data_IF_714470333882
#
_entry.id   IF_714470333882
#
_cell.length_a   1.000
_cell.length_b   1.000
_cell.length_c   1.000
_cell.angle_alpha   90.00
_cell.angle_beta   90.00
_cell.angle_gamma   90.00
#
_symmetry.space_group_name_H-M   'P 1'
#
loop_
_entity.id
_entity.type
_entity.pdbx_description
1 polymer ?
#
# COMPACT_ATOMS: atom_id res chain seq x y z
N UNK A 1 -4.51 8.82 -13.59
CA UNK A 1 -3.91 7.35 -14.28
C UNK A 1 -4.52 5.82 -13.61
N UNK A 2 -5.11 4.66 -14.41
CA UNK A 2 -5.35 3.05 -13.67
C UNK A 2 -4.94 2.67 -12.97
N UNK A 3 -3.49 2.55 -12.98
CA UNK A 3 -2.76 2.08 -12.15
C UNK A 3 -0.98 2.95 -12.26
N UNK A 4 -0.47 3.00 -11.09
CA UNK A 4 0.61 3.35 -10.85
C UNK A 4 1.57 2.69 -10.17
N UNK A 5 2.85 2.23 -10.56
CA UNK A 5 3.86 1.26 -10.22
C UNK A 5 4.41 2.39 -8.58
N UNK A 6 4.81 1.71 -8.12
CA UNK A 6 5.25 1.99 -6.93
C UNK A 6 6.51 1.09 -6.51
N UNK A 7 7.45 1.16 -7.06
CA UNK A 7 9.19 0.67 -6.69
C UNK A 7 9.63 0.92 -5.13
N UNK A 8 9.91 0.52 -4.47
CA UNK A 8 10.86 0.87 -3.59
C UNK A 8 12.41 1.41 -3.87
N UNK A 9 12.59 2.82 -2.90
CA UNK A 9 13.48 3.69 -3.26
C UNK A 9 15.10 3.11 -2.19
N UNK A 10 15.77 3.97 -1.39
CA UNK A 10 16.62 3.87 -0.08
C UNK A 10 16.14 2.57 1.07
N UNK A 11 14.76 2.56 1.22
CA UNK A 11 13.98 2.25 1.94
C UNK A 11 12.05 1.69 1.65
N UNK A 12 11.67 2.15 2.06
CA UNK A 12 10.30 2.20 2.01
C UNK A 12 9.42 3.46 0.95
N UNK A 13 8.96 3.37 0.32
CA UNK A 13 8.44 4.38 -0.95
C UNK A 13 7.49 5.82 -0.02
N UNK A 14 7.25 6.53 0.54
CA UNK A 14 6.81 8.12 0.81
C UNK A 14 5.56 8.03 0.61
N UNK A 15 5.80 7.93 -1.00
CA UNK A 15 4.49 8.26 -1.80
C UNK A 15 3.82 7.22 -1.79
N UNK A 16 3.82 5.81 -1.44
CA UNK A 16 2.88 4.52 -1.26
C UNK A 16 1.44 5.13 -0.37
N UNK A 17 1.53 5.92 0.54
CA UNK A 17 0.06 6.43 1.46
C UNK A 17 -0.76 7.30 0.16
N UNK A 18 0.06 8.24 -0.13
CA UNK A 18 -0.85 8.88 -1.26
C UNK A 18 -1.71 8.54 -2.28
N UNK A 19 -0.94 7.14 -2.81
CA UNK A 19 -1.28 6.65 -3.83
C UNK A 19 -2.23 5.57 -3.40
N UNK A 20 -2.31 5.14 -2.55
CA UNK A 20 -3.38 4.02 -1.94
C UNK A 20 -4.92 5.26 -1.34
N UNK A 21 -4.34 6.29 -1.16
CA UNK A 21 -5.67 7.03 -1.20
C UNK A 21 -6.15 8.10 -2.14
N UNK A 22 -5.30 7.65 -3.48
CA UNK A 22 -6.03 8.45 -4.89
C UNK A 22 -6.63 7.67 -5.45
N UNK A 23 -7.30 6.98 -5.10
CA UNK A 23 -8.62 6.10 -5.56
C UNK A 23 -8.16 5.73 -7.41
N UNK A 24 -6.32 4.78 -7.05
CA UNK A 24 -6.06 4.38 -8.36
C UNK A 24 -5.35 2.99 -7.82
N UNK A 25 -4.97 2.30 -8.75
CA UNK A 25 -4.30 0.62 -8.04
C UNK A 25 -2.85 0.68 -8.25
N UNK A 26 -2.63 0.59 -7.35
CA UNK A 26 -1.00 0.54 -7.23
C UNK A 26 -0.35 -1.20 -7.16
N UNK A 27 0.13 -1.00 -8.30
CA UNK A 27 1.31 -1.98 -7.86
C UNK A 27 2.32 -1.48 -7.22
N UNK A 28 2.76 -2.66 -6.24
CA UNK A 28 3.69 -2.26 -5.27
C UNK A 28 4.84 -3.07 -5.09
N UNK A 29 6.10 -3.04 -4.92
CA UNK A 29 7.08 -3.93 -5.20
C UNK A 29 7.28 -4.93 -3.79
N UNK A 30 7.30 -6.10 -4.16
CA UNK A 30 7.77 -6.50 -2.71
C UNK A 30 9.02 -5.97 -1.94
N UNK A 31 9.21 -6.05 -0.71
CA UNK A 31 9.98 -5.30 0.06
C UNK A 31 10.11 -5.96 1.41
N UNK A 32 11.52 -5.97 1.81
CA UNK A 32 11.91 -6.57 3.20
C UNK A 32 11.14 -5.33 3.87
N UNK A 33 11.10 -3.94 3.72
CA UNK A 33 11.70 -2.86 4.34
C UNK A 33 9.68 -2.77 4.23
N UNK A 34 9.59 -2.49 5.69
CA UNK A 34 7.89 -2.37 5.66
C UNK A 34 8.24 -1.08 6.91
N UNK A 35 7.09 0.01 6.58
CA UNK A 35 6.63 0.67 7.75
C UNK A 35 5.22 0.15 8.63
N UNK A 36 5.25 0.79 9.72
CA UNK A 36 4.32 0.02 10.90
C UNK A 36 2.60 -0.39 10.19
N UNK A 37 2.31 0.25 9.98
CA UNK A 37 0.78 0.13 8.83
C UNK A 37 0.66 -0.86 7.81
N UNK A 38 2.37 -1.85 7.37
CA UNK A 38 1.85 -2.39 6.10
C UNK A 38 1.35 -3.50 6.29
N UNK A 39 1.14 -4.24 7.76
CA UNK A 39 0.86 -5.44 7.99
C UNK A 39 -0.67 -5.54 7.70
N UNK A 40 -0.93 -4.11 7.18
CA UNK A 40 -2.87 -4.45 7.30
C UNK A 40 -3.33 -4.56 5.95
N UNK A 41 -2.19 -3.79 5.10
CA UNK A 41 -2.13 -4.29 3.33
C UNK A 41 -2.24 -5.73 3.28
N UNK A 42 -3.23 -6.10 2.17
CA UNK A 42 -3.87 -7.38 1.96
C UNK A 42 -3.40 -7.59 0.09
N UNK A 43 -2.52 -8.16 -0.15
CA UNK A 43 -2.24 -8.17 -1.40
C UNK A 43 -3.72 -8.70 -2.69
N UNK A 44 -4.01 -7.91 -3.23
CA UNK A 44 -5.27 -7.75 -4.41
C UNK A 44 -6.35 -7.60 -3.80
N UNK A 45 -6.21 -7.30 -2.88
CA UNK A 45 -7.32 -6.00 -1.74
C UNK A 45 -6.86 -4.55 -1.56
N UNK A 46 -5.59 -4.09 -1.37
CA UNK A 46 -5.27 -2.92 -1.42
C UNK A 46 -4.12 -2.76 -2.23
N UNK A 47 -3.39 -3.81 -3.36
CA UNK A 47 -2.58 -3.37 -3.96
C UNK A 47 -2.47 -4.72 -4.45
N UNK A 48 -1.69 -4.54 -5.75
CA UNK A 48 -1.12 -6.05 -6.74
C UNK A 48 0.29 -5.89 -6.41
N UNK A 49 0.94 -6.57 -5.50
CA UNK A 49 2.31 -7.05 -6.01
C UNK A 49 2.96 -7.70 -7.28
N UNK A 50 4.27 -7.43 -7.37
CA UNK A 50 5.11 -7.36 -8.59
C UNK A 50 6.28 -7.98 -8.02
N UNK A 51 7.44 -8.83 -8.24
CA UNK A 51 7.90 -9.37 -7.93
C UNK A 51 9.57 -8.23 -7.46
N UNK A 52 10.05 -9.11 -6.40
CA UNK A 52 11.39 -7.53 -5.92
C UNK A 52 12.48 -7.59 -6.99
N UNK A 53 12.33 -8.61 -8.12
CA UNK A 53 13.29 -8.37 -9.21
C UNK A 53 13.20 -7.50 -10.25
N UNK A 54 11.53 -7.59 -10.32
CA UNK A 54 11.12 -6.87 -11.61
C UNK A 54 10.61 -7.60 -12.29
N UNK A 55 10.80 -9.11 -12.54
CA UNK A 55 11.29 -10.08 -13.55
C UNK A 55 9.52 -9.96 -14.16
N UNK A 56 8.67 -10.01 -13.37
CA UNK A 56 7.06 -10.08 -13.84
C UNK A 56 6.59 -8.72 -14.08
N UNK A 57 6.75 -7.85 -13.93
CA UNK A 57 6.35 -6.51 -14.13
C UNK A 57 5.02 -6.40 -14.86
N UNK A 58 5.63 -6.65 -16.20
CA UNK A 58 4.87 -6.53 -17.55
C UNK A 58 4.13 -7.49 -17.53
N UNK A 59 4.05 -8.68 -16.98
CA UNK A 59 3.10 -9.46 -17.34
C UNK A 59 2.03 -9.05 -16.13
N UNK A 60 2.09 -8.70 -14.63
CA UNK A 60 1.21 -7.87 -14.04
C UNK A 60 0.67 -7.07 -14.46
N UNK A 61 0.96 -5.88 -15.17
CA UNK A 61 0.39 -4.76 -16.21
C UNK A 61 -0.72 -5.35 -16.99
N UNK A 62 -0.15 -6.20 -17.81
CA UNK A 62 -0.99 -6.63 -18.79
C UNK A 62 -1.87 -7.53 -17.71
N UNK A 63 -1.77 -8.22 -17.48
CA UNK A 63 -2.71 -9.24 -16.18
C UNK A 63 -4.07 -8.45 -16.10
N UNK A 64 -3.29 -7.00 -15.09
CA UNK A 64 -4.14 -6.78 -13.94
C UNK A 64 -5.37 -5.52 -15.13
N UNK A 65 -4.37 -5.36 -15.94
CA UNK A 65 -5.31 -4.38 -17.44
C UNK A 65 -6.75 -4.63 -17.72
N UNK A 66 -6.83 -6.30 -17.92
CA UNK A 66 -7.55 -7.63 -18.39
C UNK A 66 -9.15 -7.78 -17.62
N UNK A 67 -8.76 -7.03 -16.25
CA UNK A 67 -9.50 -7.34 -15.48
C UNK A 67 -10.35 -6.38 -14.30
N UNK A 68 -11.31 -5.28 -14.80
CA UNK A 68 -11.42 -4.14 -14.84
C UNK A 68 -12.36 -4.35 -13.44
N UNK A 69 -13.16 -5.18 -13.26
CA UNK A 69 -13.77 -5.96 -11.83
C UNK A 69 -12.53 -5.57 -10.11
N UNK A 70 -11.08 -6.42 -10.87
CA UNK A 70 -10.27 -6.32 -9.40
C UNK A 70 -9.08 -5.09 -9.85
N UNK A 71 -9.61 -4.46 -10.82
CA UNK A 71 -8.74 -2.93 -10.35
C UNK A 71 -9.76 -1.84 -9.66
N UNK A 72 -11.01 -2.05 -10.08
CA UNK A 72 -12.30 -1.40 -9.05
C UNK A 72 -11.98 -1.54 -7.86
N UNK A 73 -12.40 -2.59 -7.49
CA UNK A 73 -12.03 -3.32 -6.42
C UNK A 73 -10.84 -2.56 -5.57
N UNK A 74 -9.88 -3.11 -6.11
CA UNK A 74 -8.43 -2.52 -5.17
C UNK A 74 -8.37 -1.29 -4.76
N UNK A 75 -8.87 0.04 -6.20
CA UNK A 75 -8.46 0.87 -6.03
C UNK A 75 -9.61 1.40 -4.80
N UNK A 76 -11.16 0.86 -4.76
CA UNK A 76 -11.61 1.58 -3.82
C UNK A 76 -11.18 0.79 -1.92
N UNK A 77 -11.05 -0.28 -1.91
CA UNK A 77 -10.47 -1.21 -1.11
C UNK A 77 -9.51 -0.45 -0.40
N UNK A 78 -8.18 0.36 -1.10
CA UNK A 78 -7.10 0.61 -0.97
C UNK A 78 -7.68 2.36 -0.01
N UNK A 79 -8.52 3.01 -1.09
CA UNK A 79 -8.66 4.66 -0.66
C UNK A 79 -9.22 4.59 0.69
N UNK A 80 -10.67 3.33 1.32
CA UNK A 80 -11.62 3.14 2.20
C UNK A 80 -9.81 3.22 2.98
N UNK A 81 -9.69 1.88 3.15
CA UNK A 81 -9.05 1.92 4.08
C UNK A 81 -7.65 2.97 4.69
N UNK A 82 -6.98 3.98 3.51
CA UNK A 82 -6.34 5.01 4.40
C UNK A 82 -7.42 5.90 4.83
N UNK A 83 -8.65 6.25 4.54
CA UNK A 83 -9.16 7.28 5.14
C UNK A 83 -9.99 6.59 6.31
N UNK A 84 -9.95 5.35 6.78
CA UNK A 84 -10.90 4.88 8.11
C UNK A 84 -9.60 4.74 8.75
N UNK A 85 -8.53 4.32 8.44
CA UNK A 85 -7.20 3.60 9.20
C UNK A 85 -6.27 4.41 9.48
N UNK A 86 -5.80 5.35 8.59
CA UNK A 86 -4.21 6.16 8.33
C UNK A 86 -4.68 7.71 8.29
N UNK A 87 -5.60 7.92 8.92
CA UNK A 87 -5.77 9.14 9.01
C UNK A 87 -4.96 9.87 10.57
N UNK A 88 -4.88 11.40 10.47
CA UNK A 88 -4.14 11.85 11.36
C UNK A 88 -4.55 11.45 12.88
N UNK A 89 -5.80 11.26 13.17
CA UNK A 89 -6.09 10.52 14.53
C UNK A 89 -5.60 9.37 14.60
N UNK A 90 -5.59 8.40 13.74
CA UNK A 90 -5.38 7.41 13.96
C UNK A 90 -3.83 6.76 14.00
N UNK A 91 -2.74 8.09 13.45
CA UNK A 91 -1.65 8.11 13.59
C UNK A 91 -1.32 8.54 14.45
N UNK A 92 -1.83 9.53 15.16
CA UNK A 92 -1.46 10.02 16.64
C UNK A 92 -1.78 8.83 17.71
N UNK A 93 -2.69 8.16 17.68
CA UNK A 93 -3.04 7.22 18.63
C UNK A 93 -2.17 6.14 19.07
N UNK A 94 -1.52 5.81 17.56
CA UNK A 94 -0.57 4.94 17.12
C UNK A 94 0.32 5.61 17.88
N UNK A 95 1.02 6.67 17.45
CA UNK A 95 2.42 7.03 18.19
C UNK A 95 1.94 7.07 19.57
N UNK A 96 0.84 7.52 20.31
CA UNK A 96 0.84 7.80 21.98
C UNK A 96 0.57 6.45 22.68
N UNK A 97 0.34 5.03 22.14
CA UNK A 97 0.62 3.87 22.35
C UNK A 97 1.61 2.99 22.41
N UNK A 98 2.60 3.34 21.07
CA UNK A 98 3.79 3.41 21.05
C UNK A 98 5.39 4.03 22.06
N UNK A 99 4.76 5.11 22.17
CA UNK A 99 5.40 5.68 23.31
C UNK A 99 5.10 4.93 24.49
N UNK A 100 4.23 5.24 24.72
CA UNK A 100 3.37 5.04 26.52
C UNK A 100 4.09 3.27 26.73
N UNK A 101 3.85 2.70 25.37
CA UNK A 101 4.37 0.92 26.00
C UNK A 101 6.33 0.92 25.69
N UNK A 102 6.89 2.12 24.93
CA UNK A 102 8.37 1.78 25.19
C UNK A 102 8.61 2.73 26.67
N UNK A 103 7.98 3.24 27.21
CA UNK A 103 8.05 4.42 28.35
C UNK A 103 8.10 3.15 30.11
N UNK A 104 6.99 2.01 29.54
CA UNK A 104 6.96 0.72 30.60
C UNK A 104 7.89 -0.20 30.63
N UNK A 105 8.58 -0.23 29.71
CA UNK A 105 9.96 -1.17 29.06
C UNK A 105 11.52 -0.41 30.24
#
# INVERSE_FOLDING_TARGET
YKLVVVPDGNSVPDRLLDFLASNVVVLKQESTSEEFWYRDLQPYHHFIPFKRDVSNLIDVIRSSLKNESLLRHVAQASTLYVLEHLNSDSMKCYLVHLLHAYAQV
#
